data_IF_268124870312
#
_entry.id   IF_268124870312
#
_cell.length_a   1.000
_cell.length_b   1.000
_cell.length_c   1.000
_cell.angle_alpha   90.00
_cell.angle_beta   90.00
_cell.angle_gamma   90.00
#
_symmetry.space_group_name_H-M   'P 1'
#
loop_
_entity.id
_entity.type
_entity.pdbx_description
1 polymer ?
#
# COMPACT_ATOMS: atom_id res chain seq x y z
N UNK A 1 -18.30 7.21 1.42
CA UNK A 1 -16.85 7.42 1.19
C UNK A 1 -16.00 6.08 0.70
N UNK A 2 -15.50 6.20 -0.65
CA UNK A 2 -15.12 5.24 -1.48
C UNK A 2 -13.39 5.76 -1.42
N UNK A 3 -12.86 4.28 -1.28
CA UNK A 3 -11.69 4.39 -1.28
C UNK A 3 -11.14 3.21 -2.55
N UNK A 4 -10.17 4.00 -3.57
CA UNK A 4 -9.14 2.97 -4.70
C UNK A 4 -8.44 3.02 -3.58
N UNK A 5 -7.73 1.08 -3.91
CA UNK A 5 -6.02 0.58 -3.63
C UNK A 5 -5.62 1.02 -4.89
N UNK A 6 -4.19 1.16 -4.79
CA UNK A 6 -3.65 1.40 -6.15
C UNK A 6 -2.59 1.15 -6.28
N UNK A 7 -1.68 0.69 -6.91
CA UNK A 7 -0.40 -0.09 -7.05
C UNK A 7 0.47 1.52 -7.11
N UNK A 8 0.20 2.36 -7.39
CA UNK A 8 1.43 3.78 -7.82
C UNK A 8 1.39 3.44 -9.39
N UNK A 9 0.76 3.27 -10.27
CA UNK A 9 0.88 3.23 -11.66
C UNK A 9 0.75 4.48 -12.15
N UNK A 10 1.98 5.05 -13.09
CA UNK A 10 1.87 6.50 -13.47
C UNK A 10 0.61 6.55 -14.38
N UNK A 11 0.33 8.06 -14.18
CA UNK A 11 -1.25 8.47 -14.55
C UNK A 11 -2.56 8.34 -13.94
N UNK A 12 -2.35 7.16 -13.20
CA UNK A 12 -3.41 6.41 -13.02
C UNK A 12 -3.90 7.21 -11.68
N UNK A 13 -3.37 7.50 -11.40
CA UNK A 13 -4.00 8.49 -9.77
C UNK A 13 -4.38 10.27 -10.31
N UNK A 14 -3.82 10.60 -11.34
CA UNK A 14 -4.45 12.05 -12.07
C UNK A 14 -5.41 11.52 -12.63
N UNK A 15 -6.15 10.25 -13.07
CA UNK A 15 -6.94 9.70 -14.18
C UNK A 15 -8.30 9.67 -12.91
N UNK A 16 -8.08 8.58 -11.98
CA UNK A 16 -8.77 8.70 -10.77
C UNK A 16 -9.48 10.05 -10.10
N UNK A 17 -8.53 11.05 -9.97
CA UNK A 17 -8.95 12.08 -9.14
C UNK A 17 -9.85 12.99 -10.42
N UNK A 18 -9.19 12.78 -11.62
CA UNK A 18 -10.48 13.77 -12.63
C UNK A 18 -12.18 12.86 -12.78
N UNK A 19 -11.94 11.54 -12.89
CA UNK A 19 -13.24 11.45 -12.87
C UNK A 19 -13.84 10.51 -11.46
N UNK A 20 -13.25 10.52 -10.43
CA UNK A 20 -13.77 10.91 -8.89
C UNK A 20 -12.72 11.80 -8.13
N UNK A 21 -13.77 13.08 -8.03
CA UNK A 21 -13.07 13.61 -7.11
C UNK A 21 -13.08 13.67 -5.56
N UNK A 22 -13.66 12.97 -5.13
CA UNK A 22 -14.10 13.33 -4.04
C UNK A 22 -13.68 11.67 -3.04
N UNK A 23 -13.21 10.84 -3.81
CA UNK A 23 -12.40 9.35 -3.42
C UNK A 23 -11.32 9.41 -2.90
N UNK A 24 -11.29 8.93 -1.77
CA UNK A 24 -9.60 9.08 -1.05
C UNK A 24 -8.76 7.71 -1.95
N UNK A 25 -7.89 8.18 -2.50
CA UNK A 25 -6.83 7.11 -3.06
C UNK A 25 -5.80 6.59 -2.06
N UNK A 26 -5.62 5.73 -1.92
CA UNK A 26 -4.67 4.79 -0.97
C UNK A 26 -3.56 4.04 -1.60
N UNK A 27 -2.91 3.74 -1.54
CA UNK A 27 -2.17 2.87 -1.75
C UNK A 27 -1.94 1.33 -1.50
N UNK A 28 -2.11 0.20 -2.06
CA UNK A 28 -2.82 -0.95 -1.65
C UNK A 28 -1.29 -1.55 -0.74
N UNK A 29 -1.68 -1.66 0.27
CA UNK A 29 -1.15 -2.18 1.51
C UNK A 29 -0.50 -3.93 0.73
N UNK A 30 -1.46 -5.02 0.20
CA UNK A 30 -1.30 -6.16 0.35
C UNK A 30 0.12 -5.70 -1.09
N UNK A 31 0.31 -4.89 -1.60
CA UNK A 31 1.35 -4.61 -3.10
C UNK A 31 2.66 -4.14 -2.06
N UNK A 32 2.68 -3.28 -1.43
CA UNK A 32 3.66 -2.38 -0.75
C UNK A 32 4.10 -3.63 0.93
N UNK A 33 3.52 -4.56 0.77
CA UNK A 33 3.89 -5.68 1.77
C UNK A 33 4.69 -6.59 1.04
N UNK A 34 4.37 -7.47 -0.21
CA UNK A 34 5.24 -7.71 -0.83
C UNK A 34 6.16 -7.24 -1.91
N UNK A 35 6.30 -5.98 -2.04
CA UNK A 35 7.35 -5.51 -2.57
C UNK A 35 8.67 -5.33 -1.94
N UNK A 36 8.05 -4.95 -0.38
CA UNK A 36 8.83 -4.87 0.58
C UNK A 36 9.98 -6.10 0.62
N UNK A 37 8.91 -7.21 0.63
CA UNK A 37 9.22 -8.75 1.33
C UNK A 37 10.22 -9.15 -0.09
N UNK A 38 10.55 -8.40 -1.03
CA UNK A 38 11.18 -9.19 -1.88
C UNK A 38 12.83 -9.03 -1.40
N UNK A 39 13.19 -7.86 -0.32
CA UNK A 39 14.76 -7.69 -0.47
C UNK A 39 14.98 -8.53 0.93
N UNK A 40 13.91 -9.45 1.61
CA UNK A 40 14.38 -10.02 3.15
C UNK A 40 14.82 -11.14 2.78
N UNK A 41 15.56 -11.92 3.53
CA UNK A 41 15.64 -13.10 3.63
C UNK A 41 15.27 -13.80 4.14
N UNK A 42 14.98 -14.98 4.06
CA UNK A 42 13.72 -15.92 4.38
C UNK A 42 13.82 -16.31 5.71
N UNK A 43 15.14 -16.24 6.40
CA UNK A 43 15.28 -16.30 8.03
C UNK A 43 14.17 -14.88 8.67
N UNK A 44 14.61 -14.21 8.17
CA UNK A 44 13.98 -12.99 8.78
C UNK A 44 12.87 -12.03 8.46
N UNK A 45 11.93 -13.14 7.46
CA UNK A 45 10.99 -12.71 7.37
C UNK A 45 9.50 -12.73 8.42
N UNK A 46 9.84 -13.69 9.17
CA UNK A 46 8.29 -14.05 10.88
C UNK A 46 8.85 -12.30 11.12
N UNK A 47 9.99 -11.88 11.91
CA UNK A 47 9.87 -10.73 12.89
C UNK A 47 10.10 -9.54 11.76
N UNK A 48 10.11 -9.04 10.47
CA UNK A 48 9.93 -7.99 10.09
C UNK A 48 8.46 -8.03 9.26
N UNK A 49 7.61 -9.35 9.28
CA UNK A 49 6.23 -8.90 9.17
C UNK A 49 5.17 -8.48 9.78
N UNK A 50 5.67 -8.77 11.48
CA UNK A 50 4.58 -8.29 12.56
C UNK A 50 5.04 -6.78 12.52
N UNK A 51 6.87 -6.50 12.54
CA UNK A 51 7.05 -5.04 12.29
C UNK A 51 6.04 -4.27 11.72
N UNK A 52 6.45 -4.49 9.70
CA UNK A 52 5.69 -4.20 9.13
C UNK A 52 4.29 -3.85 8.90
N UNK A 53 3.47 -4.84 9.22
CA UNK A 53 1.88 -5.04 9.26
C UNK A 53 2.36 -4.04 10.49
N UNK A 54 2.39 -3.78 11.73
CA UNK A 54 2.48 -2.96 12.94
C UNK A 54 2.64 -1.33 12.20
N UNK A 55 3.45 -0.92 11.33
CA UNK A 55 3.68 0.49 11.07
C UNK A 55 2.87 0.59 10.20
N UNK A 56 2.29 -0.41 9.13
CA UNK A 56 1.46 0.00 7.88
C UNK A 56 0.14 0.00 8.48
N UNK A 57 -0.19 -0.59 9.88
CA UNK A 57 -1.37 -0.33 10.47
C UNK A 57 -1.78 0.74 11.09
N UNK A 58 -0.51 1.65 11.77
CA UNK A 58 -0.53 2.78 12.25
C UNK A 58 -0.53 4.28 10.92
N UNK A 59 -0.04 4.22 10.21
CA UNK A 59 0.41 5.33 9.16
C UNK A 59 -1.02 5.43 7.92
N UNK A 60 -1.81 4.17 8.06
CA UNK A 60 -3.09 4.21 7.12
C UNK A 60 -4.47 4.28 7.56
N UNK A 61 -4.45 4.13 8.88
CA UNK A 61 -5.75 4.71 9.84
C UNK A 61 -5.95 6.32 10.09
#
# INVERSE_FOLDING_TARGET
MLIFSVDGLNGFKEAMVATFPFAKIQRCIIHQITSSMKYIPYKDMKALTYEQLFVLSILFF
#
